data_IF_255801780556
#
_entry.id   IF_255801780556
#
_cell.length_a   1.000
_cell.length_b   1.000
_cell.length_c   1.000
_cell.angle_alpha   90.00
_cell.angle_beta   90.00
_cell.angle_gamma   90.00
#
_symmetry.space_group_name_H-M   'P 1'
#
loop_
_entity.id
_entity.type
_entity.pdbx_description
1 polymer ?
#
# COMPACT_ATOMS: atom_id res chain seq x y z
N UNK A 1 5.20 7.25 22.84
CA UNK A 1 6.33 5.62 22.48
C UNK A 1 4.94 4.61 22.88
N UNK A 2 5.13 3.66 21.71
CA UNK A 2 4.06 2.48 22.09
C UNK A 2 4.86 1.84 22.87
N UNK A 3 3.91 1.24 24.59
CA UNK A 3 4.27 0.36 25.33
C UNK A 3 4.53 -1.15 24.75
N UNK A 4 3.74 -1.37 23.90
CA UNK A 4 3.28 -2.72 23.29
C UNK A 4 4.65 -2.76 22.74
N UNK A 5 5.28 -2.07 22.01
CA UNK A 5 6.19 -2.32 21.17
C UNK A 5 7.14 -3.38 20.93
N UNK A 6 7.10 -4.26 20.26
CA UNK A 6 8.16 -5.60 20.27
C UNK A 6 7.23 -7.09 20.36
N UNK A 7 5.61 -6.99 20.55
CA UNK A 7 4.68 -7.78 21.13
C UNK A 7 4.37 -8.46 19.72
N UNK A 8 4.32 -7.47 19.33
CA UNK A 8 3.29 -8.10 17.80
C UNK A 8 3.55 -7.63 16.47
N UNK A 9 2.93 -7.36 15.00
CA UNK A 9 3.06 -7.92 13.95
C UNK A 9 2.22 -6.70 13.50
N UNK A 10 3.21 -6.16 12.32
CA UNK A 10 2.43 -5.26 11.28
C UNK A 10 2.16 -6.54 10.29
N UNK A 11 1.11 -6.68 9.48
CA UNK A 11 -0.03 -7.31 8.76
C UNK A 11 -0.53 -6.08 7.26
N UNK A 12 -0.17 -6.45 6.49
CA UNK A 12 -0.84 -5.87 5.03
C UNK A 12 -1.43 -6.49 4.50
N UNK A 13 -2.84 -6.91 3.82
CA UNK A 13 -3.53 -7.89 2.96
C UNK A 13 -3.95 -6.96 1.99
N UNK A 14 -3.41 -7.55 0.55
CA UNK A 14 -3.65 -6.59 -0.79
C UNK A 14 -4.06 -8.05 -1.76
N UNK A 15 -5.61 -7.54 -1.79
CA UNK A 15 -6.38 -8.49 -2.23
C UNK A 15 -6.55 -8.31 -3.95
N UNK A 16 -6.93 -8.46 -4.70
CA UNK A 16 -7.14 -8.58 -6.52
C UNK A 16 -7.84 -9.21 -7.10
N UNK A 17 -9.02 -8.42 -7.78
CA UNK A 17 -10.07 -9.60 -8.23
C UNK A 17 -9.99 -8.77 -9.74
N UNK A 18 -10.05 -9.48 -10.60
CA UNK A 18 -10.34 -9.26 -12.39
C UNK A 18 -11.20 -10.21 -12.92
N UNK A 19 -11.93 -9.03 -13.48
CA UNK A 19 -13.01 -9.84 -14.81
C UNK A 19 -13.12 -8.90 -15.64
N UNK A 20 -13.52 -9.38 -17.12
CA UNK A 20 -13.23 -8.88 -18.67
C UNK A 20 -13.56 -7.21 -17.92
N UNK A 21 -12.66 -6.27 -18.46
CA UNK A 21 -12.38 -4.93 -18.66
C UNK A 21 -12.44 -4.36 -16.62
N UNK A 22 -12.41 -4.71 -15.85
CA UNK A 22 -12.76 -4.47 -14.22
C UNK A 22 -11.40 -4.86 -13.88
N UNK A 23 -10.50 -4.24 -12.53
CA UNK A 23 -9.82 -4.90 -11.26
C UNK A 23 -9.89 -4.22 -10.18
N UNK A 24 -10.30 -5.19 -9.59
CA UNK A 24 -9.99 -4.61 -8.15
C UNK A 24 -9.02 -4.75 -7.15
N UNK A 25 -8.62 -3.57 -6.47
CA UNK A 25 -7.55 -3.79 -5.75
C UNK A 25 -7.96 -3.37 -4.33
N UNK A 26 -8.02 -4.45 -3.14
CA UNK A 26 -7.85 -3.41 -1.89
C UNK A 26 -6.98 -4.01 -0.63
N UNK A 27 -6.59 -2.89 0.08
CA UNK A 27 -5.61 -3.05 1.24
C UNK A 27 -6.36 -2.91 2.31
N UNK A 28 -6.07 -3.44 3.41
CA UNK A 28 -6.38 -3.55 4.60
C UNK A 28 -4.76 -3.53 5.48
N UNK A 29 -4.55 -2.84 6.47
CA UNK A 29 -3.45 -2.84 7.60
C UNK A 29 -3.87 -2.15 8.50
N UNK A 30 -2.63 -2.36 9.57
CA UNK A 30 -2.71 -1.32 10.81
C UNK A 30 -3.28 -0.50 10.69
N UNK A 31 -2.79 0.72 9.46
CA UNK A 31 -3.35 2.01 10.08
C UNK A 31 -4.51 2.69 7.89
N UNK A 32 -4.50 1.72 7.34
CA UNK A 32 -5.23 1.62 6.34
C UNK A 32 -6.28 1.17 5.81
N UNK A 33 -7.21 1.07 5.56
CA UNK A 33 -7.97 0.27 4.66
C UNK A 33 -8.66 1.17 3.51
N UNK A 34 -8.41 0.66 2.25
CA UNK A 34 -8.93 1.28 1.04
C UNK A 34 -8.88 -0.28 0.23
N UNK A 35 -9.84 0.69 -1.17
CA UNK A 35 -9.66 -0.22 -2.50
C UNK A 35 -9.95 0.77 -3.63
N UNK A 36 -9.64 0.42 -4.33
CA UNK A 36 -9.39 0.84 -6.00
C UNK A 36 -10.40 0.20 -7.41
N UNK A 37 -10.84 0.03 -7.80
CA UNK A 37 -11.42 -0.18 -9.00
C UNK A 37 -10.99 0.41 -10.30
N UNK A 38 -10.66 0.04 -11.66
CA UNK A 38 -9.70 0.43 -12.30
C UNK A 38 -10.75 -0.57 -13.47
N UNK A 39 -11.66 1.00 -13.93
CA UNK A 39 -11.96 0.22 -15.60
C UNK A 39 -11.38 0.21 -16.57
N UNK A 40 -11.48 -0.51 -17.50
CA UNK A 40 -10.60 -0.35 -19.18
C UNK A 40 -11.77 -0.72 -20.27
N UNK A 41 -11.63 -0.21 -21.56
CA UNK A 41 -12.47 -1.04 -22.55
C UNK A 41 -10.86 -0.23 -23.98
N UNK A 42 -11.46 -1.11 -24.84
CA UNK A 42 -10.70 -1.21 -25.89
C UNK A 42 -8.73 -0.88 -26.14
N UNK A 43 -8.56 -1.83 -24.85
CA UNK A 43 -6.71 -1.37 -24.13
C UNK A 43 -6.50 -0.21 -23.43
N UNK A 44 -7.87 0.69 -23.46
CA UNK A 44 -7.30 1.77 -22.32
C UNK A 44 -8.16 2.19 -21.25
N UNK A 45 -7.69 2.97 -19.96
CA UNK A 45 -7.95 3.09 -18.70
C UNK A 45 -9.42 3.96 -19.07
N UNK A 46 -10.03 4.09 -18.55
CA UNK A 46 -12.39 4.37 -19.12
C UNK A 46 -12.21 5.29 -17.95
N UNK A 47 -11.87 4.45 -16.23
CA UNK A 47 -12.45 5.24 -14.98
C UNK A 47 -11.64 4.40 -14.04
N UNK A 48 -11.51 5.45 -12.94
CA UNK A 48 -11.07 4.65 -11.66
C UNK A 48 -11.76 5.34 -10.84
N UNK A 49 -12.57 4.37 -9.92
CA UNK A 49 -13.35 3.99 -8.84
C UNK A 49 -12.02 4.11 -7.07
N UNK A 50 -12.11 4.92 -6.55
CA UNK A 50 -11.26 4.34 -5.02
C UNK A 50 -11.68 5.16 -4.38
N UNK A 51 -11.71 4.78 -2.77
CA UNK A 51 -11.89 5.15 -1.49
C UNK A 51 -10.92 5.10 -0.40
N UNK A 52 -10.35 5.53 0.26
CA UNK A 52 -9.67 5.94 1.76
C UNK A 52 -10.41 5.59 2.66
N UNK A 53 -11.27 4.10 3.17
CA UNK A 53 -12.29 4.00 4.02
C UNK A 53 -11.73 3.96 5.66
N UNK A 54 -10.42 3.99 5.95
CA UNK A 54 -9.88 4.25 6.64
C UNK A 54 -8.02 5.16 6.66
N UNK A 55 -7.93 5.65 7.21
CA UNK A 55 -6.30 6.40 6.78
C UNK A 55 -6.24 7.74 8.45
N UNK A 56 -4.86 7.76 8.13
CA UNK A 56 -4.31 8.59 9.60
C UNK A 56 -5.17 9.89 9.76
N UNK A 57 -5.42 10.40 8.56
CA UNK A 57 -5.82 11.97 8.34
C UNK A 57 -6.94 12.47 7.77
N UNK A 58 -7.69 13.44 7.93
CA UNK A 58 -8.83 14.11 7.84
C UNK A 58 -8.81 14.59 5.97
N UNK A 59 -7.76 14.55 5.38
CA UNK A 59 -8.03 15.30 4.08
C UNK A 59 -7.79 13.91 3.13
N UNK A 60 -7.35 12.29 3.86
CA UNK A 60 -7.36 11.25 2.95
C UNK A 60 -8.75 10.29 2.16
N UNK A 61 -9.45 10.86 2.91
CA UNK A 61 -10.67 10.45 2.09
C UNK A 61 -11.38 11.74 0.22
N UNK A 62 -10.06 12.72 0.41
CA UNK A 62 -10.00 13.02 -0.92
C UNK A 62 -8.61 12.83 -1.96
N UNK A 63 -8.03 11.78 -1.32
CA UNK A 63 -6.75 11.32 -1.92
C UNK A 63 -6.43 10.54 -3.23
N UNK A 64 -8.61 10.26 -3.82
CA UNK A 64 -8.67 9.28 -4.83
C UNK A 64 -8.92 10.27 -6.20
N UNK A 65 -9.16 11.77 -5.76
CA UNK A 65 -9.26 12.66 -7.38
C UNK A 65 -8.19 12.93 -8.30
N UNK A 66 -6.86 12.79 -7.36
CA UNK A 66 -6.14 12.67 -8.58
C UNK A 66 -5.74 11.63 -10.22
N UNK A 67 -6.35 10.50 -9.01
CA UNK A 67 -5.91 9.37 -10.00
C UNK A 67 -7.13 9.00 -11.19
N UNK A 68 -7.74 9.98 -11.67
CA UNK A 68 -8.22 10.59 -12.48
C UNK A 68 -7.66 11.10 -13.89
N UNK A 69 -6.52 11.44 -13.77
CA UNK A 69 -5.37 11.38 -14.68
C UNK A 69 -4.61 10.09 -15.46
N UNK A 70 -5.47 9.53 -15.04
CA UNK A 70 -4.85 7.55 -15.65
C UNK A 70 -5.66 7.46 -16.56
N UNK A 71 -7.39 8.11 -16.98
CA UNK A 71 -7.98 7.75 -17.78
C UNK A 71 -6.62 8.02 -19.17
N UNK A 72 -7.44 7.44 -20.34
CA UNK A 72 -6.77 7.03 -21.42
C UNK A 72 -5.01 6.29 -21.55
N UNK A 73 -4.92 5.85 -20.41
CA UNK A 73 -3.97 5.11 -20.34
C UNK A 73 -4.07 3.88 -21.24
N UNK A 74 -3.25 3.41 -21.78
CA UNK A 74 -3.25 2.00 -22.57
C UNK A 74 -2.57 1.03 -21.18
N UNK A 75 -3.39 0.03 -20.96
CA UNK A 75 -3.17 -0.93 -19.75
C UNK A 75 -1.88 -1.43 -20.17
N UNK A 76 -1.71 -1.75 -21.07
CA UNK A 76 -0.22 -2.50 -21.46
C UNK A 76 0.88 -1.54 -21.50
N UNK A 77 0.86 -0.10 -21.43
CA UNK A 77 1.38 0.99 -21.52
C UNK A 77 2.98 0.75 -20.71
N UNK A 78 3.57 1.84 -20.92
CA UNK A 78 4.75 1.63 -20.32
C UNK A 78 4.41 2.57 -18.87
N UNK A 79 5.16 2.18 -17.72
CA UNK A 79 4.76 2.25 -16.18
C UNK A 79 5.50 3.63 -15.88
N UNK A 80 6.56 4.25 -16.41
CA UNK A 80 6.80 5.57 -16.89
C UNK A 80 6.34 6.29 -17.20
N UNK A 81 5.27 6.38 -18.49
CA UNK A 81 3.89 7.18 -18.06
C UNK A 81 3.07 7.00 -17.09
N UNK A 82 2.41 5.77 -17.14
CA UNK A 82 1.97 6.19 -15.40
C UNK A 82 2.74 6.96 -14.36
N UNK A 83 3.74 6.88 -14.00
CA UNK A 83 4.19 7.66 -12.72
C UNK A 83 4.41 9.19 -13.19
N UNK A 84 4.10 9.38 -14.33
CA UNK A 84 4.83 10.68 -14.55
C UNK A 84 2.80 11.55 -14.72
N UNK A 85 2.06 10.40 -14.58
CA UNK A 85 0.56 11.21 -14.58
C UNK A 85 -0.03 11.90 -12.88
N UNK A 86 1.07 10.27 -12.33
CA UNK A 86 0.96 10.84 -10.86
C UNK A 86 1.84 10.69 -9.84
N UNK A 87 2.28 11.60 -9.66
CA UNK A 87 3.84 12.50 -8.78
C UNK A 87 3.68 12.26 -7.83
N UNK A 88 4.83 11.18 -7.05
CA UNK A 88 4.28 10.43 -5.19
C UNK A 88 3.99 12.10 -4.62
N UNK A 89 4.86 12.93 -4.44
CA UNK A 89 4.35 14.00 -4.10
C UNK A 89 3.11 15.14 -3.45
N UNK A 90 2.37 14.33 -4.92
CA UNK A 90 0.90 14.83 -4.70
C UNK A 90 -0.26 13.99 -4.65
N UNK A 91 0.22 13.01 -3.96
CA UNK A 91 -0.80 11.52 -4.56
C UNK A 91 -0.81 10.79 -3.31
N UNK A 92 -1.67 10.37 -2.57
CA UNK A 92 -1.41 9.12 -1.86
C UNK A 92 -0.65 7.88 -2.20
N UNK A 93 0.61 7.78 -1.62
CA UNK A 93 1.58 6.98 -1.83
C UNK A 93 0.93 5.21 -1.73
N UNK A 94 -0.03 4.85 -0.95
CA UNK A 94 -0.91 4.26 -0.88
C UNK A 94 -1.54 3.40 -1.89
N UNK A 95 -2.63 4.68 -2.55
CA UNK A 95 -3.55 4.53 -3.63
C UNK A 95 -2.54 4.52 -4.78
N UNK A 96 -1.51 5.07 -4.97
CA UNK A 96 -0.60 5.05 -6.12
C UNK A 96 -0.16 3.68 -5.95
N UNK A 97 -0.28 3.07 -5.00
CA UNK A 97 0.85 1.98 -5.32
C UNK A 97 -0.63 0.94 -5.83
N UNK A 98 -1.81 0.85 -5.17
CA UNK A 98 -2.78 0.18 -5.55
C UNK A 98 -3.51 0.25 -7.44
N UNK A 99 -3.08 1.49 -7.32
CA UNK A 99 -3.03 1.72 -8.64
C UNK A 99 -2.43 1.52 -9.99
N UNK A 100 -1.51 1.31 -9.47
CA UNK A 100 -0.01 0.39 -9.71
C UNK A 100 0.14 -0.92 -10.19
N UNK A 101 -0.21 -1.48 -8.88
CA UNK A 101 -0.93 -2.92 -8.90
C UNK A 101 -1.96 -2.97 -9.62
N UNK A 102 -3.06 -2.57 -10.07
CA UNK A 102 -4.17 -2.74 -10.78
C UNK A 102 -3.47 -2.56 -12.45
N UNK A 103 -2.71 -1.56 -12.32
CA UNK A 103 -2.52 -1.37 -13.74
C UNK A 103 -1.42 -2.72 -14.52
N UNK A 104 -0.58 -2.77 -13.41
CA UNK A 104 0.21 -4.00 -13.92
C UNK A 104 -0.47 -5.20 -14.15
N UNK A 105 -1.80 -5.50 -13.69
CA UNK A 105 -2.62 -7.03 -13.90
C UNK A 105 -3.56 -6.48 -14.60
N UNK A 106 -4.08 -5.44 -14.66
CA UNK A 106 -5.14 -5.10 -16.24
C UNK A 106 -5.16 -5.83 -17.51
N UNK A 107 -4.11 -6.31 -17.90
CA UNK A 107 -4.21 -6.44 -19.61
C UNK A 107 -4.47 -7.97 -19.73
N UNK A 108 -4.85 -8.80 -18.92
CA UNK A 108 -5.30 -10.42 -18.95
C UNK A 108 -6.62 -10.54 -18.93
N UNK A 109 -7.44 -10.76 -20.17
CA UNK A 109 -9.21 -11.37 -20.03
C UNK A 109 -9.44 -12.13 -19.17
N UNK A 110 -8.49 -13.31 -18.51
CA UNK A 110 -8.97 -13.99 -17.73
C UNK A 110 -8.95 -13.38 -16.03
N UNK A 111 -10.30 -14.21 -16.01
CA UNK A 111 -10.52 -13.88 -14.31
C UNK A 111 -9.70 -13.99 -13.58
N UNK A 112 -8.73 -13.51 -12.11
CA UNK A 112 -7.98 -13.39 -11.34
C UNK A 112 -8.42 -13.54 -10.28
N UNK A 113 -8.15 -14.14 -8.97
CA UNK A 113 -8.42 -13.92 -7.45
C UNK A 113 -6.83 -13.86 -7.08
N UNK A 114 -6.34 -13.05 -6.04
CA UNK A 114 -5.17 -13.57 -5.70
C UNK A 114 -5.19 -12.63 -4.15
N UNK A 115 -4.23 -12.98 -3.34
CA UNK A 115 -3.81 -12.39 -2.02
C UNK A 115 -2.59 -12.09 -2.18
N UNK A 116 -2.05 -11.03 -1.44
CA UNK A 116 -0.60 -10.85 -1.22
C UNK A 116 -0.49 -10.47 0.40
N UNK A 117 0.05 -11.55 1.00
CA UNK A 117 0.12 -10.93 2.73
C UNK A 117 1.82 -10.86 2.82
N UNK A 118 1.82 -9.43 3.81
CA UNK A 118 2.61 -9.19 3.93
C UNK A 118 2.74 -8.85 5.83
N UNK A 119 4.47 -10.00 6.43
CA UNK A 119 3.92 -9.66 7.86
C UNK A 119 5.49 -8.84 8.46
N UNK A 120 5.21 -8.05 9.09
CA UNK A 120 6.68 -7.35 9.77
C UNK A 120 6.41 -7.41 11.48
N UNK A 121 6.95 -8.39 12.06
CA UNK A 121 6.91 -8.14 13.35
C UNK A 121 7.55 -6.78 14.06
N UNK A 122 7.31 -6.36 14.78
CA UNK A 122 8.01 -5.88 15.86
C UNK A 122 9.47 -6.10 15.82
N UNK A 123 10.13 -5.06 16.05
CA UNK A 123 11.71 -5.18 15.96
C UNK A 123 12.17 -4.69 17.32
N UNK A 124 12.57 -5.75 18.65
CA UNK A 124 12.89 -5.82 19.73
C UNK A 124 13.92 -6.18 19.90
N UNK A 125 15.32 -5.26 19.61
CA UNK A 125 16.86 -5.37 19.56
C UNK A 125 16.97 -6.60 19.45
N UNK A 126 16.94 -7.26 18.09
CA UNK A 126 16.87 -7.96 17.44
C UNK A 126 16.88 -7.89 16.19
N UNK A 127 17.81 -8.62 15.33
CA UNK A 127 17.00 -9.13 13.74
C UNK A 127 15.41 -9.81 13.67
N UNK A 128 14.33 -9.34 12.89
CA UNK A 128 13.34 -9.74 12.99
C UNK A 128 12.85 -10.08 11.27
N UNK A 129 12.24 -11.57 11.36
CA UNK A 129 12.10 -12.07 9.70
C UNK A 129 11.05 -10.89 9.34
N UNK A 130 11.19 -10.67 7.96
CA UNK A 130 10.06 -10.04 7.20
C UNK A 130 9.73 -11.13 5.94
N UNK A 131 8.34 -10.93 5.70
CA UNK A 131 7.69 -11.68 4.35
C UNK A 131 6.74 -11.19 3.75
N UNK A 132 7.16 -11.38 2.25
CA UNK A 132 5.89 -11.18 1.57
C UNK A 132 5.26 -12.72 0.80
N UNK A 133 4.03 -13.16 0.77
CA UNK A 133 3.73 -14.36 0.59
C UNK A 133 2.52 -13.93 -0.91
N UNK A 134 2.55 -14.32 -1.47
CA UNK A 134 1.38 -14.49 -2.92
C UNK A 134 0.66 -15.96 -3.09
N UNK A 135 -0.67 -15.58 -2.59
CA UNK A 135 -1.84 -16.85 -2.50
C UNK A 135 -1.58 -17.87 -1.53
N UNK A 136 -0.11 -17.36 -0.60
CA UNK A 136 0.20 -18.49 0.19
C UNK A 136 1.72 -18.78 0.00
N UNK A 137 2.30 -18.96 -1.13
CA UNK A 137 3.71 -19.19 -1.21
C UNK A 137 4.43 -17.63 -0.79
N UNK A 138 5.66 -17.99 0.13
CA UNK A 138 6.59 -17.21 0.30
C UNK A 138 7.53 -16.73 -1.12
N UNK A 139 7.23 -15.29 -1.53
CA UNK A 139 8.02 -15.11 -2.32
C UNK A 139 9.05 -13.76 -2.28
N UNK A 140 9.67 -13.52 -1.02
CA UNK A 140 10.36 -12.88 -0.04
C UNK A 140 10.24 -12.98 1.59
N UNK A 141 11.51 -13.25 1.76
CA UNK A 141 11.73 -13.19 3.32
C UNK A 141 12.98 -13.20 4.19
N UNK A 142 13.16 -12.17 4.28
CA UNK A 142 13.86 -11.37 4.46
C UNK A 142 14.56 -11.37 6.53
N UNK A 143 15.79 -11.45 6.96
CA UNK A 143 15.91 -11.13 8.20
C UNK A 143 16.57 -9.27 8.44
N UNK A 144 15.59 -8.44 9.12
CA UNK A 144 16.14 -6.94 9.11
C UNK A 144 16.55 -6.37 10.47
N UNK A 145 17.21 -5.92 10.29
CA UNK A 145 17.79 -5.21 11.73
C UNK A 145 17.99 -3.98 11.60
N UNK A 146 17.67 -2.61 12.30
CA UNK A 146 18.27 -1.12 11.84
C UNK A 146 17.71 -0.87 10.39
N UNK A 147 16.53 -1.19 9.74
CA UNK A 147 16.17 -1.38 8.37
C UNK A 147 17.11 -1.23 7.75
N UNK A 148 18.25 -2.37 8.03
CA UNK A 148 19.14 -3.22 6.82
C UNK A 148 18.83 -4.46 6.75
N UNK A 149 19.42 -5.25 5.58
CA UNK A 149 18.88 -6.50 5.47
C UNK A 149 19.83 -6.98 6.16
N UNK A 150 19.58 -8.07 6.75
CA UNK A 150 20.34 -9.10 7.61
C UNK A 150 20.96 -10.25 6.47
N UNK A 151 19.88 -10.94 6.35
CA UNK A 151 19.47 -12.16 5.72
C UNK A 151 18.92 -12.16 4.67
N UNK A 152 19.12 -12.51 3.51
CA UNK A 152 19.73 -13.76 3.24
C UNK A 152 21.60 -12.71 2.60
N UNK A 153 22.57 -13.99 2.73
CA UNK A 153 23.93 -13.17 2.55
C UNK A 153 24.05 -12.34 1.12
N UNK A 154 22.85 -12.83 0.45
CA UNK A 154 23.62 -11.95 -0.92
C UNK A 154 22.89 -10.61 -0.72
N UNK A 155 21.76 -10.23 0.12
CA UNK A 155 21.32 -8.82 0.33
C UNK A 155 21.50 -8.20 1.71
N UNK A 156 22.66 -8.81 2.38
CA UNK A 156 23.23 -8.33 3.27
C UNK A 156 23.66 -6.68 3.47
N UNK A 157 23.21 -5.54 4.17
CA UNK A 157 23.46 -4.66 3.92
C UNK A 157 22.94 -3.76 3.37
N UNK A 158 21.85 -4.60 2.46
CA UNK A 158 21.05 -3.34 1.77
C UNK A 158 19.97 -2.79 2.29
N UNK A 159 20.21 -1.46 2.17
CA UNK A 159 18.52 -0.68 2.86
C UNK A 159 17.08 -0.82 2.65
N UNK A 160 16.58 -1.19 3.47
CA UNK A 160 14.86 -1.05 3.33
C UNK A 160 14.89 0.56 3.21
N UNK A 161 15.03 1.46 3.32
CA UNK A 161 14.57 3.28 3.11
C UNK A 161 15.17 3.51 1.69
N UNK A 162 15.65 4.99 2.05
CA UNK A 162 16.47 5.74 0.60
C UNK A 162 17.58 4.17 -0.30
N UNK A 163 17.70 4.79 -0.80
CA UNK A 163 18.09 3.92 -2.04
C UNK A 163 17.53 1.95 -2.47
N UNK A 164 16.36 1.95 -1.33
CA UNK A 164 15.82 0.51 -2.19
C UNK A 164 15.30 0.22 -3.52
N UNK A 165 14.49 0.76 -3.73
CA UNK A 165 14.13 0.80 -5.13
C UNK A 165 15.20 0.89 -6.55
N UNK A 166 16.59 1.10 -6.17
CA UNK A 166 17.82 1.33 -7.23
C UNK A 166 18.77 -0.32 -6.58
N UNK A 167 18.29 -0.57 -5.55
CA UNK A 167 19.08 -1.99 -5.87
C UNK A 167 18.00 -3.29 -5.86
N UNK A 168 17.05 -3.07 -5.47
CA UNK A 168 15.80 -3.97 -5.72
C UNK A 168 15.90 -4.06 -7.23
N UNK A 169 15.54 -3.27 -7.62
CA UNK A 169 15.54 -3.27 -9.73
C UNK A 169 16.82 -3.97 -10.22
N UNK A 170 18.20 -4.18 -9.76
CA UNK A 170 19.23 -4.83 -10.04
C UNK A 170 19.24 -6.46 -9.50
N UNK A 171 19.06 -6.83 -8.64
CA UNK A 171 18.11 -8.17 -8.00
C UNK A 171 17.10 -8.98 -8.88
N UNK A 172 16.05 -8.05 -8.76
CA UNK A 172 14.61 -8.72 -8.90
C UNK A 172 13.52 -7.81 -10.50
N UNK A 173 12.83 -8.87 -10.56
CA UNK A 173 12.38 -8.54 -12.42
C UNK A 173 10.91 -8.78 -11.80
N UNK A 174 9.88 -8.72 -12.90
CA UNK A 174 8.67 -8.48 -12.65
C UNK A 174 7.66 -8.53 -11.70
N UNK A 175 7.41 -9.75 -11.32
CA UNK A 175 5.91 -10.03 -9.86
C UNK A 175 7.43 -9.60 -8.74
N UNK A 176 8.12 -10.42 -8.81
CA UNK A 176 9.14 -10.61 -7.36
C UNK A 176 9.58 -9.09 -7.27
N UNK A 177 9.85 -8.14 -8.08
CA UNK A 177 10.12 -6.62 -7.81
C UNK A 177 8.91 -6.01 -7.29
N UNK A 178 7.41 -6.03 -7.83
CA UNK A 178 6.72 -5.25 -7.48
C UNK A 178 6.32 -6.25 -6.02
N UNK A 179 6.55 -7.13 -5.64
CA UNK A 179 6.08 -7.53 -4.20
C UNK A 179 7.58 -7.01 -3.53
N UNK A 180 8.24 -7.22 -3.63
CA UNK A 180 9.86 -6.53 -2.86
C UNK A 180 9.46 -4.94 -2.62
N UNK A 181 8.65 -3.89 -3.48
CA UNK A 181 8.49 -2.90 -3.61
C UNK A 181 7.04 -3.02 -2.60
N UNK A 182 6.29 -4.02 -2.66
CA UNK A 182 5.32 -3.78 -1.45
C UNK A 182 5.72 -4.05 -0.10
N UNK A 183 6.34 -5.27 0.24
CA UNK A 183 7.36 -5.57 1.45
C UNK A 183 8.08 -4.02 1.59
N UNK A 184 8.53 -3.49 0.46
CA UNK A 184 9.25 -2.15 1.18
C UNK A 184 8.21 -1.24 1.85
N UNK A 185 7.13 -1.06 1.67
CA UNK A 185 6.14 -0.34 1.59
C UNK A 185 5.72 -0.51 3.09
N UNK A 186 5.47 -1.73 3.48
CA UNK A 186 4.96 -2.54 4.70
C UNK A 186 5.65 -2.36 5.49
N UNK A 187 7.23 -2.11 5.42
CA UNK A 187 8.42 -1.77 6.18
C UNK A 187 7.95 0.02 6.90
N UNK A 188 7.82 0.42 5.75
CA UNK A 188 7.34 2.16 6.11
C UNK A 188 6.48 2.21 6.90
N UNK A 189 5.39 2.03 6.48
CA UNK A 189 4.12 2.01 7.80
C UNK A 189 4.39 1.16 8.98
N UNK A 190 5.00 0.29 9.08
CA UNK A 190 5.24 -0.76 10.35
C UNK A 190 6.10 0.47 10.92
N UNK A 191 6.59 1.35 11.15
CA UNK A 191 6.73 2.27 11.88
C UNK A 191 6.33 2.97 12.90
N UNK A 192 4.53 2.95 12.12
CA UNK A 192 3.93 3.59 13.01
C UNK A 192 3.28 2.82 13.87
N UNK A 193 3.62 2.08 14.34
CA UNK A 193 3.57 0.90 15.40
C UNK A 193 4.05 1.10 16.58
N UNK A 194 5.24 1.55 16.44
CA UNK A 194 6.36 2.25 17.77
C UNK A 194 5.81 3.89 18.24
N UNK A 195 4.95 3.85 17.62
CA UNK A 195 4.01 5.21 18.29
C UNK A 195 2.46 5.70 18.42
N UNK A 196 2.01 6.09 19.69
CA UNK A 196 0.43 6.11 20.16
C UNK A 196 0.31 6.89 19.02
N UNK A 197 -0.31 6.87 17.87
CA UNK A 197 -0.51 7.99 16.77
C UNK A 197 -2.09 8.28 17.29
N UNK A 198 -3.16 7.41 17.41
CA UNK A 198 -4.83 7.65 17.73
C UNK A 198 -5.06 7.85 19.20
N UNK A 199 -4.48 8.36 19.88
CA UNK A 199 -4.72 8.45 20.99
C UNK A 199 -5.05 10.19 20.92
N UNK A 200 -6.05 10.77 21.84
CA UNK A 200 -6.85 11.52 21.58
C UNK A 200 -6.11 12.55 22.53
N UNK A 201 -6.14 14.57 21.67
CA UNK A 201 -6.29 14.92 20.79
C UNK A 201 -6.33 14.50 19.48
N UNK A 202 -7.23 15.00 18.16
CA UNK A 202 -6.67 15.00 17.02
C UNK A 202 -5.25 16.27 17.50
N UNK A 203 -4.27 15.60 16.09
CA UNK A 203 -3.07 17.02 15.91
C UNK A 203 -3.17 17.10 14.36
N UNK A 204 -2.87 18.30 14.66
CA UNK A 204 -2.27 19.42 13.09
C UNK A 204 -1.35 18.76 12.44
N UNK A 205 -1.71 18.00 11.08
CA UNK A 205 -0.05 17.63 10.36
C UNK A 205 1.25 18.13 9.94
N UNK A 206 0.74 19.94 10.30
CA UNK A 206 1.97 20.57 10.76
C UNK A 206 3.17 20.54 11.63
N UNK A 207 2.21 20.06 12.69
CA UNK A 207 3.28 19.52 13.83
C UNK A 207 4.24 18.16 13.68
N UNK A 208 4.34 17.64 12.39
CA UNK A 208 5.26 16.90 11.92
C UNK A 208 5.78 17.66 10.55
N UNK A 209 6.56 18.81 10.55
CA UNK A 209 7.48 19.37 9.73
C UNK A 209 8.36 18.55 8.55
N UNK A 210 8.72 17.37 9.17
CA UNK A 210 9.71 16.80 8.76
C UNK A 210 8.77 16.04 7.48
N UNK A 211 7.59 15.52 7.44
CA UNK A 211 6.72 14.73 6.55
C UNK A 211 6.25 15.80 5.71
N UNK A 212 6.27 16.84 5.51
CA UNK A 212 5.92 17.68 4.46
C UNK A 212 6.45 17.00 2.89
N UNK A 213 5.08 17.64 2.15
CA UNK A 213 5.01 16.25 0.63
C UNK A 213 5.90 14.93 0.69
N UNK A 214 5.17 14.60 1.52
CA UNK A 214 5.12 12.85 1.92
C UNK A 214 4.07 12.50 1.18
N UNK A 215 3.00 12.69 1.48
CA UNK A 215 2.15 12.34 0.45
C UNK A 215 0.88 13.52 0.18
N UNK A 216 -0.16 13.22 -0.71
CA UNK A 216 -1.68 14.24 -0.23
C UNK A 216 -1.27 14.84 1.16
N UNK A 217 -2.01 13.98 2.37
CA UNK A 217 -2.59 14.72 2.86
C UNK A 217 -1.20 15.56 3.85
N UNK A 218 -0.05 15.53 3.11
CA UNK A 218 1.31 16.39 3.37
C UNK A 218 1.63 17.66 2.61
N UNK A 219 0.67 17.54 1.41
CA UNK A 219 0.86 18.41 0.63
C UNK A 219 0.82 20.06 0.99
N UNK A 220 1.42 20.98 0.42
CA UNK A 220 0.92 22.05 0.28
C UNK A 220 -0.55 22.45 0.45
N UNK A 221 -1.63 21.96 -0.41
CA UNK A 221 -2.76 21.77 -0.22
C UNK A 221 -3.35 21.84 1.37
N UNK A 222 -3.09 20.45 2.15
CA UNK A 222 -3.61 20.21 3.22
C UNK A 222 -3.06 20.36 4.40
N UNK A 223 -1.65 20.25 4.49
CA UNK A 223 -0.67 20.19 5.46
C UNK A 223 -0.77 21.13 6.74
N UNK A 224 -1.09 22.48 5.83
CA UNK A 224 -1.55 23.99 7.16
C UNK A 224 -2.96 23.33 7.82
N UNK A 225 -3.79 22.68 7.31
CA UNK A 225 -5.34 22.37 7.80
C UNK A 225 -5.86 21.07 8.01
N UNK A 226 -5.26 19.86 7.50
CA UNK A 226 -5.14 18.81 7.94
C UNK A 226 -5.36 18.32 9.20
N UNK A 227 -6.09 17.16 9.99
CA UNK A 227 -5.54 16.73 11.50
C UNK A 227 -5.58 15.64 11.28
N UNK A 228 -5.00 14.50 12.34
CA UNK A 228 -4.73 13.38 12.60
C UNK A 228 -6.36 12.40 12.95
N UNK A 229 -6.63 11.90 12.62
CA UNK A 229 -8.11 11.21 12.93
C UNK A 229 -7.23 10.15 14.06
N UNK A 230 -8.11 10.15 14.74
CA UNK A 230 -8.24 9.40 16.27
C UNK A 230 -9.22 8.21 15.98
N UNK A 231 -8.66 6.84 16.25
CA UNK A 231 -9.13 5.87 16.31
C UNK A 231 -8.92 5.10 14.82
N UNK A 232 -8.35 5.35 13.99
CA UNK A 232 -8.07 4.69 13.14
C UNK A 232 -7.05 3.31 12.75
N UNK A 233 -6.30 2.91 14.25
CA UNK A 233 -5.55 1.75 14.08
C UNK A 233 -6.17 0.60 14.19
N UNK A 234 -5.90 -0.26 13.99
CA UNK A 234 -6.25 -1.86 14.06
C UNK A 234 -5.26 -2.47 14.73
N UNK A 235 -5.08 -3.32 15.60
CA UNK A 235 -4.07 -4.53 16.07
C UNK A 235 -4.45 -5.22 14.90
N UNK A 236 -3.63 -6.29 13.94
CA UNK A 236 -3.42 -7.31 13.23
C UNK A 236 -2.56 -8.19 13.32
N UNK A 237 -2.02 -7.90 14.89
CA UNK A 237 -1.12 -8.85 15.07
C UNK A 237 -1.49 -11.03 15.43
N UNK A 238 -2.75 -10.86 15.44
CA UNK A 238 -3.18 -12.18 15.10
C UNK A 238 -3.68 -12.66 13.61
N UNK A 239 -3.79 -11.69 12.76
CA UNK A 239 -5.00 -11.84 11.34
C UNK A 239 -5.38 -10.24 10.93
N UNK A 240 -5.10 -10.48 9.40
CA UNK A 240 -6.22 -8.84 9.28
C UNK A 240 -8.01 -8.98 8.86
N UNK A 241 -8.23 -8.54 9.51
CA UNK A 241 -9.68 -8.01 9.73
C UNK A 241 -10.08 -6.98 7.76
N UNK A 242 -10.13 -8.14 7.33
CA UNK A 242 -10.86 -7.41 5.65
C UNK A 242 -12.05 -6.74 5.74
N UNK A 243 -11.80 -5.55 5.17
CA UNK A 243 -13.24 -4.25 5.51
C UNK A 243 -13.87 -4.74 3.72
N UNK A 244 -15.38 -4.42 4.72
CA UNK A 244 -16.29 -4.53 3.41
C UNK A 244 -16.48 -3.56 2.57
N UNK A 245 -16.43 -4.31 1.40
CA UNK A 245 -16.43 -3.08 0.32
C UNK A 245 -18.29 -3.03 0.09
N UNK A 246 -18.45 -1.62 -0.72
CA UNK A 246 -19.78 -0.91 -1.59
C UNK A 246 -20.36 -1.88 -1.65
N UNK A 247 -21.97 -2.07 -1.78
CA UNK A 247 -22.09 -3.01 -2.43
C UNK A 247 -22.14 -3.72 -4.00
N UNK A 248 -21.90 -1.84 -4.63
CA UNK A 248 -21.66 -1.89 -6.06
C UNK A 248 -20.63 -2.11 -6.15
N UNK A 249 -19.30 -2.25 -5.57
CA UNK A 249 -18.31 -2.72 -6.50
C UNK A 249 -18.09 -4.40 -6.08
N UNK A 250 -18.91 -4.92 -4.84
CA UNK A 250 -19.13 -6.46 -4.99
C UNK A 250 -20.10 -6.89 -5.76
N UNK A 251 -20.89 -6.41 -6.39
CA UNK A 251 -21.69 -6.46 -7.72
C UNK A 251 -20.58 -6.72 -9.05
N UNK A 252 -19.77 -5.33 -9.01
CA UNK A 252 -18.86 -6.17 -10.75
C UNK A 252 -18.38 -7.75 -10.11
N UNK A 253 -18.23 -8.05 -9.23
CA UNK A 253 -17.49 -8.92 -9.18
C UNK A 253 -17.66 -10.07 -8.70
N UNK A 254 -19.14 -10.48 -8.19
CA UNK A 254 -19.83 -11.28 -7.94
C UNK A 254 -19.66 -12.91 -7.77
N UNK A 255 -18.81 -13.32 -8.88
CA UNK A 255 -18.33 -14.77 -9.51
C UNK A 255 -17.18 -15.34 -7.95
N UNK A 256 -16.81 -13.55 -7.31
CA UNK A 256 -15.95 -14.03 -6.18
C UNK A 256 -16.42 -13.83 -4.99
N UNK A 257 -17.60 -13.06 -4.64
CA UNK A 257 -17.61 -12.65 -3.37
C UNK A 257 -18.97 -13.46 -2.97
N UNK A 258 -19.59 -14.51 -3.77
CA UNK A 258 -20.77 -15.40 -3.43
C UNK A 258 -20.67 -16.83 -2.58
#
# INVERSE_FOLDING_TARGET
>A
MNPEYGTGCFRRLVRTFRVPGKILVTLDDTHHSMWLVMHHANGHVTDIEARVARGPATSCGSADRPLGKLKGLPVDGDMLAFRERLPPVLNCTHLMDLAYWAFRNATSQTPLKREVLIEIPDEAGAPVWIKVERDGAIVHNWYVQDHHIVEPPKLAGKPMMKGFASWAREQFSGDDLDLAIMLQRGVFVARGRRHLVDLSPAVPLNAAPAMRDACHSYSQDHFDTATSIVGYVRDFTDGVAVASLPPHVTAYFKGFFQ
#
